data_IF_146807134432
#
_entry.id   IF_146807134432
#
_cell.length_a   1.000
_cell.length_b   1.000
_cell.length_c   1.000
_cell.angle_alpha   90.00
_cell.angle_beta   90.00
_cell.angle_gamma   90.00
#
_symmetry.space_group_name_H-M   'P 1'
#
loop_
_entity.id
_entity.type
_entity.pdbx_description
1 polymer ?
#
# COMPACT_ATOMS: atom_id res chain seq x y z
N UNK A 1 11.43 -4.67 21.88
CA UNK A 1 11.91 -3.99 20.30
C UNK A 1 10.39 -3.21 20.51
N UNK A 2 10.34 -2.06 20.04
CA UNK A 2 8.98 -1.08 19.83
C UNK A 2 8.21 -1.26 18.64
N UNK A 3 6.57 -1.09 19.11
CA UNK A 3 6.00 -1.55 17.91
C UNK A 3 6.52 -1.15 16.30
N UNK A 4 6.36 -1.98 15.34
CA UNK A 4 7.41 -1.15 14.23
C UNK A 4 5.94 -0.80 12.89
N UNK A 5 6.37 -0.10 11.85
CA UNK A 5 5.27 0.45 11.07
C UNK A 5 5.97 -0.03 9.75
N UNK A 6 5.04 -0.57 9.13
CA UNK A 6 5.49 -0.68 7.16
C UNK A 6 4.20 -0.19 6.46
N UNK A 7 5.01 0.14 5.48
CA UNK A 7 4.21 1.47 4.64
C UNK A 7 4.61 0.71 3.09
N UNK A 8 3.62 0.10 2.58
CA UNK A 8 4.11 -0.49 1.07
C UNK A 8 3.69 0.37 0.36
N UNK A 9 4.52 0.32 -0.60
CA UNK A 9 4.36 1.21 -2.13
C UNK A 9 4.81 0.77 -3.34
N UNK A 10 4.09 0.53 -4.54
CA UNK A 10 4.77 0.44 -6.02
C UNK A 10 3.58 0.49 -6.63
N UNK A 11 4.21 0.18 -8.02
CA UNK A 11 3.58 0.04 -8.98
C UNK A 11 1.73 -1.42 -8.83
N UNK A 12 1.07 -1.16 -9.85
CA UNK A 12 0.14 -2.58 -9.37
C UNK A 12 1.00 -3.70 -10.27
N UNK A 13 0.53 -4.71 -10.30
CA UNK A 13 0.96 -6.00 -10.24
C UNK A 13 2.62 -6.22 -9.52
N UNK A 14 3.52 -5.32 -8.79
CA UNK A 14 4.24 -5.52 -8.59
C UNK A 14 4.52 -6.22 -7.11
N UNK A 15 3.77 -6.65 -6.66
CA UNK A 15 4.19 -7.69 -5.64
C UNK A 15 3.46 -7.78 -4.29
N UNK A 16 3.09 -6.40 -4.14
CA UNK A 16 3.07 -5.20 -2.59
C UNK A 16 2.35 -6.69 -1.54
N UNK A 17 1.04 -6.93 -1.69
CA UNK A 17 0.23 -7.28 -1.27
C UNK A 17 1.16 -8.90 -1.26
N UNK A 18 1.57 -9.89 -1.67
CA UNK A 18 2.56 -10.79 -1.48
C UNK A 18 3.89 -10.66 -0.50
N UNK A 19 3.92 -9.80 -0.65
CA UNK A 19 5.57 -9.29 0.29
C UNK A 19 4.71 -8.59 1.46
N UNK A 20 3.85 -7.93 1.66
CA UNK A 20 2.73 -7.97 2.80
C UNK A 20 2.65 -8.59 3.75
N UNK A 21 2.28 -10.05 2.94
CA UNK A 21 2.14 -11.33 3.61
C UNK A 21 3.04 -11.96 4.11
N UNK A 22 4.07 -11.77 3.48
CA UNK A 22 5.23 -12.66 3.97
C UNK A 22 5.94 -12.10 4.92
N UNK A 23 6.18 -11.00 5.04
CA UNK A 23 6.30 -10.25 5.91
C UNK A 23 6.30 -9.91 6.92
N UNK A 24 4.27 -10.09 7.03
CA UNK A 24 3.41 -10.43 7.85
C UNK A 24 3.78 -11.79 9.03
N UNK A 25 4.19 -12.79 8.52
CA UNK A 25 4.26 -14.42 8.79
C UNK A 25 5.94 -14.11 9.48
N UNK A 26 6.55 -13.78 8.72
CA UNK A 26 8.19 -12.77 9.34
C UNK A 26 7.86 -12.62 11.08
N UNK A 27 7.42 -11.55 11.36
CA UNK A 27 7.24 -10.89 11.82
C UNK A 27 6.09 -11.77 13.18
N UNK A 28 5.11 -12.40 12.80
CA UNK A 28 4.29 -13.61 13.54
C UNK A 28 5.37 -14.49 14.14
N UNK A 29 6.47 -14.56 12.98
CA UNK A 29 7.63 -16.11 13.70
C UNK A 29 8.60 -14.91 14.84
N UNK A 30 9.04 -13.85 14.72
CA UNK A 30 10.42 -13.46 14.62
C UNK A 30 10.15 -12.34 15.79
N UNK A 31 8.20 -11.89 15.96
CA UNK A 31 8.19 -10.81 17.36
C UNK A 31 7.15 -11.40 18.10
N UNK A 32 7.18 -12.61 18.76
CA UNK A 32 6.46 -13.17 19.65
C UNK A 32 5.73 -12.49 20.82
N UNK A 33 4.63 -12.02 20.90
CA UNK A 33 3.40 -12.19 21.49
C UNK A 33 3.39 -10.36 20.96
N UNK A 34 3.85 -9.84 20.13
CA UNK A 34 3.49 -8.52 19.17
C UNK A 34 2.11 -8.89 18.17
N UNK A 35 1.15 -8.41 17.82
CA UNK A 35 -0.22 -8.26 16.95
C UNK A 35 0.22 -7.80 16.02
N UNK A 36 -0.33 -7.46 14.54
CA UNK A 36 -0.36 -7.41 13.43
C UNK A 36 -1.75 -6.49 13.06
N UNK A 37 -2.03 -5.28 13.03
CA UNK A 37 -2.72 -4.34 12.51
C UNK A 37 -2.54 -4.48 10.86
N UNK A 38 -3.01 -5.27 10.16
CA UNK A 38 -2.63 -5.62 8.74
C UNK A 38 -4.00 -4.29 8.09
N UNK A 39 -3.49 -3.30 6.96
CA UNK A 39 -4.73 -2.47 6.67
C UNK A 39 -4.03 -2.57 4.95
N UNK A 40 -5.42 -3.78 4.21
CA UNK A 40 -5.30 -3.80 2.90
C UNK A 40 -6.54 -2.98 2.51
N UNK A 41 -6.06 -1.29 2.47
CA UNK A 41 -7.13 -0.70 1.83
C UNK A 41 -7.76 -0.89 0.49
N UNK A 42 -7.64 -1.68 -0.72
CA UNK A 42 -8.23 -2.08 -1.75
C UNK A 42 -9.14 -3.18 -1.35
N UNK A 43 -9.28 -3.82 -0.41
CA UNK A 43 -9.91 -5.04 0.52
C UNK A 43 -11.41 -3.82 1.15
N UNK A 44 -10.90 -3.15 1.91
CA UNK A 44 -11.73 -1.84 2.60
C UNK A 44 -12.57 -1.81 1.31
N UNK A 45 -11.85 -1.12 -0.13
CA UNK A 45 -12.75 -0.44 -0.95
C UNK A 45 -13.71 -0.86 -1.51
N UNK A 46 -13.17 -2.03 -2.12
CA UNK A 46 -13.88 -3.43 -2.78
C UNK A 46 -14.95 -4.02 -1.80
N UNK A 47 -14.83 -3.71 -0.28
CA UNK A 47 -16.06 -4.14 0.55
C UNK A 47 -16.98 -2.56 0.41
N UNK A 48 -16.56 -1.50 0.72
CA UNK A 48 -17.29 -0.42 0.40
C UNK A 48 -18.18 -0.21 -0.39
N UNK A 49 -17.94 -0.32 -1.74
CA UNK A 49 -18.65 0.52 -3.27
C UNK A 49 -19.76 -0.83 -3.06
N UNK A 50 -19.81 -2.21 -2.45
CA UNK A 50 -21.00 -3.11 -2.61
C UNK A 50 -22.29 -2.62 -1.91
N UNK A 51 -22.30 -1.33 -1.50
CA UNK A 51 -23.45 -1.11 -0.72
C UNK A 51 -24.27 0.17 -1.61
N UNK A 52 -25.33 -0.02 -1.22
CA UNK A 52 -26.54 1.09 -2.47
C UNK A 52 -26.42 2.82 -1.99
N UNK A 53 -25.75 2.98 -1.18
CA UNK A 53 -25.74 4.48 -0.87
C UNK A 53 -25.52 5.29 -1.72
N UNK A 54 -25.87 6.95 -1.74
CA UNK A 54 -25.21 7.88 -3.04
C UNK A 54 -23.90 7.67 -3.20
N UNK A 55 -22.93 7.51 -2.49
CA UNK A 55 -21.57 8.04 -2.56
C UNK A 55 -21.19 6.50 -2.81
N UNK A 56 -21.47 5.74 -2.51
CA UNK A 56 -21.28 3.84 -2.76
C UNK A 56 -21.69 3.82 -3.89
N UNK A 57 -22.75 4.06 -4.91
CA UNK A 57 -23.03 3.81 -6.32
C UNK A 57 -21.96 5.15 -7.19
N UNK A 58 -21.91 6.15 -6.69
CA UNK A 58 -20.54 6.84 -7.23
C UNK A 58 -19.34 6.38 -7.51
N UNK A 59 -18.83 5.65 -6.23
CA UNK A 59 -17.64 5.13 -6.12
C UNK A 59 -18.06 3.90 -6.75
N UNK A 60 -18.22 2.89 -7.23
CA UNK A 60 -18.54 2.00 -8.11
C UNK A 60 -18.25 2.40 -9.53
N UNK A 61 -19.21 3.34 -9.93
CA UNK A 61 -18.96 4.17 -11.23
C UNK A 61 -17.24 4.66 -11.41
N UNK A 62 -16.72 5.27 -10.65
CA UNK A 62 -15.70 5.41 -10.72
C UNK A 62 -14.54 4.39 -10.70
N UNK A 63 -14.67 3.41 -10.39
CA UNK A 63 -14.21 1.98 -10.07
C UNK A 63 -14.16 1.18 -11.65
N UNK A 64 -15.65 1.29 -11.68
CA UNK A 64 -16.18 0.88 -13.00
C UNK A 64 -15.17 1.11 -14.20
N UNK A 65 -15.07 2.76 -14.33
CA UNK A 65 -14.45 3.60 -15.48
C UNK A 65 -13.08 3.09 -15.18
N UNK A 66 -12.94 2.53 -14.00
CA UNK A 66 -11.43 2.31 -14.16
C UNK A 66 -10.46 4.25 -13.61
N UNK A 67 -11.15 4.61 -13.55
CA UNK A 67 -10.30 6.02 -12.58
C UNK A 67 -10.32 6.23 -11.32
N UNK A 68 -9.20 6.69 -10.85
CA UNK A 68 -8.89 6.61 -9.20
C UNK A 68 -10.16 7.67 -8.34
N UNK A 69 -9.89 7.10 -7.48
CA UNK A 69 -10.61 7.35 -6.26
C UNK A 69 -10.06 8.57 -5.59
N UNK A 70 -11.25 9.55 -5.46
CA UNK A 70 -10.92 10.99 -4.87
C UNK A 70 -10.27 10.91 -3.54
N UNK A 71 -9.36 11.83 -2.90
CA UNK A 71 -8.64 11.16 -1.71
C UNK A 71 -9.13 11.17 -0.41
N UNK A 72 -10.52 12.14 -0.26
CA UNK A 72 -10.79 12.56 0.72
C UNK A 72 -11.76 10.71 1.47
N UNK A 73 -12.25 9.89 -0.02
CA UNK A 73 -12.48 8.94 0.07
C UNK A 73 -11.80 7.99 0.32
N UNK A 74 -10.62 7.77 -0.19
CA UNK A 74 -9.80 7.14 0.15
C UNK A 74 -8.61 7.38 1.47
N UNK A 75 -9.01 8.61 1.83
CA UNK A 75 -8.81 9.07 3.32
C UNK A 75 -9.59 8.40 4.44
N UNK A 76 -11.34 8.90 4.05
CA UNK A 76 -12.23 8.18 4.95
C UNK A 76 -12.35 6.54 5.13
N UNK A 77 -11.78 6.22 4.45
CA UNK A 77 -11.44 4.17 4.08
C UNK A 77 -10.68 4.25 5.43
N UNK A 78 -9.49 4.09 5.19
CA UNK A 78 -8.21 4.00 6.04
C UNK A 78 -8.29 4.07 7.09
N UNK A 79 -9.06 5.43 7.31
CA UNK A 79 -8.71 6.19 8.47
C UNK A 79 -9.88 6.02 9.60
N UNK A 80 -11.37 5.27 8.50
CA UNK A 80 -12.18 4.34 9.74
C UNK A 80 -11.32 3.37 10.03
N UNK A 81 -11.03 2.44 9.31
CA UNK A 81 -9.93 1.37 10.01
C UNK A 81 -9.31 1.06 10.80
N UNK A 82 -8.26 2.69 11.07
CA UNK A 82 -7.07 2.67 11.42
C UNK A 82 -8.37 3.23 13.35
N UNK A 83 -9.40 3.98 13.15
CA UNK A 83 -9.71 4.42 14.42
C UNK A 83 -10.49 3.36 15.15
N UNK A 84 -11.27 2.40 14.46
CA UNK A 84 -12.40 1.31 14.69
C UNK A 84 -11.58 -0.17 15.41
N UNK A 85 -10.21 0.09 14.85
CA UNK A 85 -9.50 -1.53 14.89
C UNK A 85 -8.17 -1.13 15.77
N UNK A 86 -7.02 -0.49 16.30
CA UNK A 86 -5.98 -0.35 16.78
C UNK A 86 -6.16 -0.26 18.05
N UNK A 87 -5.58 -1.39 18.36
CA UNK A 87 -5.61 -1.03 20.01
C UNK A 87 -4.02 -0.89 20.72
N UNK A 88 -2.72 -0.77 19.94
CA UNK A 88 -1.98 0.00 20.04
C UNK A 88 -0.83 -1.30 21.06
N UNK A 89 -0.99 -2.54 20.54
CA UNK A 89 -0.68 -3.64 20.91
C UNK A 89 0.47 -4.37 19.41
N UNK A 90 -0.06 -3.65 18.22
CA UNK A 90 0.40 -3.58 16.77
C UNK A 90 1.71 -3.65 16.10
N UNK A 91 2.29 -4.17 15.64
CA UNK A 91 2.59 -4.04 14.50
C UNK A 91 1.59 -3.38 13.39
N UNK A 92 2.22 -2.84 12.45
CA UNK A 92 0.96 -1.99 11.04
C UNK A 92 1.90 -2.27 10.37
N UNK A 93 1.33 -3.02 9.18
CA UNK A 93 1.44 -3.35 7.75
C UNK A 93 0.32 -2.61 6.76
N UNK A 94 0.94 -1.68 6.32
CA UNK A 94 -0.04 -0.86 5.49
C UNK A 94 0.33 -1.43 3.79
N UNK A 95 -1.08 -1.84 3.20
CA UNK A 95 -0.81 -1.76 1.73
C UNK A 95 -2.02 -1.15 0.95
N UNK A 96 -1.36 -0.31 -0.03
CA UNK A 96 -2.43 -0.48 -0.81
C UNK A 96 -2.57 1.67 -0.76
N UNK A 97 -2.28 2.26 0.53
CA UNK A 97 -1.98 3.67 0.50
C UNK A 97 -0.77 3.87 1.08
N UNK A 98 -0.40 5.48 1.05
CA UNK A 98 -1.00 6.56 0.33
C UNK A 98 -1.16 6.13 -1.58
N UNK A 99 -1.33 7.42 -2.09
CA UNK A 99 -1.91 7.18 -3.51
C UNK A 99 -1.78 8.21 -4.01
N UNK A 100 -1.79 9.18 -3.40
CA UNK A 100 -1.35 10.52 -4.00
C UNK A 100 -0.16 11.61 -2.55
N UNK A 101 0.26 12.32 -3.08
CA UNK A 101 1.14 13.35 -2.06
C UNK A 101 0.48 13.56 -0.96
N UNK A 102 -1.17 13.90 -1.42
CA UNK A 102 -2.42 14.55 -0.10
C UNK A 102 -2.45 13.47 0.81
N UNK A 103 -2.49 12.21 -0.01
CA UNK A 103 -2.55 10.73 0.93
C UNK A 103 -1.42 11.00 1.68
N UNK A 104 -0.05 10.80 1.57
CA UNK A 104 0.99 10.80 2.27
C UNK A 104 0.65 11.81 3.34
N UNK A 105 0.63 13.28 2.88
CA UNK A 105 0.29 14.34 3.89
C UNK A 105 -0.80 13.40 4.96
N UNK A 106 -1.33 13.36 4.59
CA UNK A 106 -2.53 12.90 5.55
C UNK A 106 -2.33 11.73 6.83
N UNK A 107 -1.62 10.54 6.04
CA UNK A 107 -1.38 9.27 6.41
C UNK A 107 -0.21 9.62 7.69
N UNK A 108 0.66 10.48 7.42
CA UNK A 108 1.85 11.04 8.39
C UNK A 108 1.46 11.59 9.49
N UNK A 109 0.36 12.55 9.29
CA UNK A 109 -0.05 12.98 10.91
C UNK A 109 -1.09 11.63 11.37
N UNK A 110 -1.39 10.71 10.42
CA UNK A 110 -1.83 9.77 11.78
C UNK A 110 -0.77 8.94 12.45
N UNK A 111 0.36 8.61 11.43
CA UNK A 111 1.28 8.39 12.53
C UNK A 111 1.75 9.03 13.20
N UNK A 112 1.79 10.23 13.28
CA UNK A 112 2.40 10.96 14.43
C UNK A 112 1.18 11.06 15.55
N UNK A 113 -0.35 11.01 15.16
CA UNK A 113 -0.97 11.00 16.28
C UNK A 113 -1.26 9.70 16.43
N UNK A 114 -0.89 8.50 16.76
CA UNK A 114 -0.69 6.79 17.03
C UNK A 114 0.48 7.02 17.68
N UNK A 115 1.47 8.01 17.75
CA UNK A 115 2.90 7.83 18.14
C UNK A 115 3.72 6.89 17.72
N UNK A 116 3.50 6.43 16.47
CA UNK A 116 4.60 5.22 15.45
C UNK A 116 5.90 6.24 15.72
N UNK A 117 7.12 5.01 15.79
CA UNK A 117 8.12 5.68 15.95
C UNK A 117 8.26 5.85 14.21
N UNK A 118 9.74 5.62 13.85
CA UNK A 118 10.32 6.02 12.65
C UNK A 118 9.86 4.93 11.76
N UNK A 119 8.86 5.11 10.58
CA UNK A 119 8.42 3.85 9.65
C UNK A 119 8.76 3.49 8.93
N UNK A 120 8.99 2.11 8.19
CA UNK A 120 9.78 1.75 7.14
C UNK A 120 8.82 2.15 6.02
N UNK A 121 9.21 2.29 4.86
CA UNK A 121 8.74 2.65 3.97
C UNK A 121 9.56 1.57 2.66
N UNK A 122 8.68 0.78 2.76
CA UNK A 122 8.89 -0.55 1.78
C UNK A 122 8.07 -0.15 0.18
N UNK A 123 9.56 0.49 -0.76
CA UNK A 123 8.83 0.50 -1.93
C UNK A 123 9.10 -0.56 -3.17
N UNK A 124 8.27 -1.51 -3.70
CA UNK A 124 8.92 -2.08 -4.54
C UNK A 124 9.22 -1.97 -5.71
N UNK A 125 9.98 -1.47 -6.59
CA UNK A 125 10.99 -0.84 -7.49
C UNK A 125 10.46 -1.91 -9.03
N UNK A 126 10.14 -1.70 -9.65
CA UNK A 126 9.82 -2.19 -11.05
C UNK A 126 9.39 -1.49 -12.05
N UNK A 127 10.13 -1.75 -13.36
CA UNK A 127 10.08 -0.77 -14.47
C UNK A 127 8.57 -1.00 -15.05
N UNK A 128 8.02 -0.46 -16.05
CA UNK A 128 7.33 0.14 -16.59
C UNK A 128 6.61 -1.60 -17.58
N UNK A 129 7.59 -1.84 -18.06
CA UNK A 129 7.47 -2.79 -18.95
C UNK A 129 7.32 -4.18 -17.89
N UNK A 130 7.64 -3.94 -16.98
CA UNK A 130 7.47 -5.59 -16.21
C UNK A 130 6.11 -5.46 -15.95
N UNK A 131 5.48 -4.25 -15.08
CA UNK A 131 4.59 -4.55 -14.42
C UNK A 131 3.13 -4.21 -15.42
N UNK A 132 3.82 -3.57 -16.77
CA UNK A 132 2.61 -3.99 -17.86
C UNK A 132 2.27 -5.60 -18.20
N UNK A 133 3.44 -6.41 -18.23
CA UNK A 133 3.22 -7.92 -18.00
C UNK A 133 2.31 -8.43 -17.03
N UNK A 134 2.78 -8.12 -16.07
CA UNK A 134 2.16 -8.62 -14.99
C UNK A 134 0.72 -8.30 -15.16
N UNK A 135 0.14 -6.96 -15.06
CA UNK A 135 -1.18 -6.59 -15.02
C UNK A 135 -2.01 -7.31 -16.22
N UNK A 136 -1.49 -7.35 -17.14
CA UNK A 136 -1.71 -8.52 -18.33
C UNK A 136 -2.29 -9.60 -18.04
N UNK A 137 -1.07 -11.08 -16.89
CA UNK A 137 -1.70 -11.74 -16.70
C UNK A 137 -2.41 -12.06 -15.77
N UNK A 138 -2.65 -10.90 -14.68
CA UNK A 138 -3.64 -10.74 -13.66
C UNK A 138 -4.77 -11.22 -13.58
N UNK A 139 -5.43 -11.15 -14.56
CA UNK A 139 -7.00 -11.28 -14.65
C UNK A 139 -8.35 -10.85 -14.05
N UNK A 140 -7.66 -9.37 -13.74
CA UNK A 140 -9.01 -8.19 -12.78
C UNK A 140 -9.78 -7.95 -13.74
N UNK A 141 -10.61 -7.25 -13.31
CA UNK A 141 -11.95 -6.61 -13.87
C UNK A 141 -11.43 -5.26 -14.38
N UNK A 142 -10.30 -4.78 -13.27
CA UNK A 142 -9.47 -3.36 -13.75
C UNK A 142 -8.06 -3.71 -14.66
N UNK A 143 -8.28 -4.95 -15.15
CA UNK A 143 -6.90 -5.48 -16.19
C UNK A 143 -7.30 -5.90 -17.05
N UNK A 144 -8.23 -5.38 -17.85
CA UNK A 144 -9.44 -6.33 -19.18
C UNK A 144 -9.11 -5.62 -20.35
N UNK A 145 -9.20 -4.55 -20.45
CA UNK A 145 -8.35 -3.48 -21.40
C UNK A 145 -6.84 -2.96 -21.52
N UNK A 146 -6.37 -2.59 -22.52
CA UNK A 146 -4.83 -2.03 -22.76
C UNK A 146 -4.87 -1.53 -21.70
N UNK A 147 -6.07 -0.27 -22.14
CA UNK A 147 -6.26 1.56 -21.75
C UNK A 147 -6.52 1.54 -20.26
N UNK A 148 -6.83 0.10 -19.71
CA UNK A 148 -6.66 0.21 -18.16
C UNK A 148 -6.08 0.30 -17.35
N UNK A 149 -4.92 -1.09 -18.21
CA UNK A 149 -3.50 -0.79 -17.55
C UNK A 149 -2.61 -0.03 -17.87
N UNK A 150 -2.66 0.79 -18.78
CA UNK A 150 -2.01 2.08 -19.11
C UNK A 150 -2.27 3.27 -17.91
N UNK A 151 -3.40 3.41 -18.05
CA UNK A 151 -3.89 4.52 -17.07
C UNK A 151 -3.64 3.97 -15.49
N UNK A 152 -3.49 2.37 -15.44
CA UNK A 152 -2.97 2.27 -13.82
C UNK A 152 -1.27 2.61 -14.31
N UNK A 153 -0.26 2.62 -14.99
CA UNK A 153 1.04 2.69 -14.76
C UNK A 153 1.09 4.27 -14.98
N UNK A 154 0.31 5.01 -15.94
CA UNK A 154 0.20 6.51 -15.62
C UNK A 154 -0.09 6.87 -14.48
N UNK A 155 -1.08 6.59 -13.90
CA UNK A 155 -1.15 7.08 -12.35
C UNK A 155 -0.13 6.76 -11.10
N UNK A 156 0.43 5.95 -11.67
CA UNK A 156 1.40 5.10 -10.71
C UNK A 156 2.53 6.49 -10.51
N UNK A 157 2.92 6.86 -11.95
CA UNK A 157 4.18 7.73 -12.48
C UNK A 157 3.50 9.36 -11.98
N UNK A 158 1.90 9.93 -12.12
CA UNK A 158 1.58 10.97 -12.31
C UNK A 158 1.39 11.34 -10.61
N UNK A 159 1.05 10.01 -10.34
CA UNK A 159 0.23 10.93 -8.89
C UNK A 159 0.62 9.73 -7.21
N UNK A 160 1.97 8.73 -7.48
CA UNK A 160 2.10 7.91 -6.47
C UNK A 160 3.40 8.30 -6.35
N UNK A 161 4.46 8.43 -7.51
CA UNK A 161 5.73 8.83 -7.30
C UNK A 161 6.21 9.74 -6.75
N UNK A 162 5.18 11.02 -6.63
CA UNK A 162 5.52 12.35 -5.77
C UNK A 162 5.20 11.75 -4.25
N UNK A 163 4.41 11.20 -4.11
CA UNK A 163 4.33 10.51 -2.13
C UNK A 163 5.51 9.39 -1.88
N UNK A 164 6.48 8.67 -3.09
CA UNK A 164 7.32 8.12 -2.37
C UNK A 164 8.35 8.90 -2.73
N UNK A 165 8.61 10.45 -3.46
CA UNK A 165 9.48 10.89 -3.32
C UNK A 165 9.56 11.86 -1.72
N UNK A 166 8.35 12.01 -1.43
CA UNK A 166 8.34 12.62 -0.02
C UNK A 166 8.71 11.93 1.21
N UNK A 167 8.38 10.86 0.93
CA UNK A 167 8.90 9.60 1.82
C UNK A 167 10.72 9.42 1.67
N UNK A 168 10.79 9.22 0.53
CA UNK A 168 12.18 9.31 0.50
C UNK A 168 13.06 10.52 1.21
N UNK A 169 12.69 11.49 0.79
CA UNK A 169 13.27 12.64 1.36
C UNK A 169 13.07 13.22 2.45
N UNK A 170 12.10 12.42 3.22
CA UNK A 170 11.86 12.86 4.57
C UNK A 170 12.73 11.63 5.94
N UNK A 171 13.17 12.20 6.54
CA UNK A 171 14.64 11.54 7.90
C UNK A 171 13.36 11.12 8.73
N UNK A 172 12.13 11.17 9.04
CA UNK A 172 11.69 10.50 9.56
C UNK A 172 11.13 9.48 9.72
N UNK A 173 11.19 8.48 8.45
CA UNK A 173 10.78 7.08 8.08
C UNK A 173 12.12 6.83 7.23
N UNK A 174 12.42 5.13 7.32
CA UNK A 174 13.02 4.75 6.78
C UNK A 174 13.14 4.37 5.26
N UNK A 175 13.39 4.70 4.45
CA UNK A 175 12.78 4.01 3.18
C UNK A 175 13.85 3.33 2.82
N UNK A 176 13.27 2.69 2.29
CA UNK A 176 13.57 0.56 1.41
C UNK A 176 12.94 0.71 0.16
N UNK A 177 14.61 1.33 -0.89
CA UNK A 177 13.90 0.74 -1.98
C UNK A 177 14.40 -0.50 -2.79
N UNK A 178 13.23 -1.64 -3.10
CA UNK A 178 13.56 -3.27 -3.49
C UNK A 178 13.30 -3.12 -4.95
N UNK A 179 14.42 -4.02 -5.90
CA UNK A 179 13.91 -4.52 -6.61
C UNK A 179 13.20 -5.48 -6.93
N UNK A 180 12.04 -5.05 -7.27
CA UNK A 180 10.92 -6.27 -7.38
C UNK A 180 11.50 -7.39 -8.49
N UNK A 181 12.00 -7.03 -9.47
CA UNK A 181 12.02 -7.65 -10.77
C UNK A 181 12.44 -9.21 -10.60
N UNK A 182 12.46 -9.42 -9.67
CA UNK A 182 12.67 -10.92 -8.98
C UNK A 182 11.95 -12.11 -8.80
N UNK A 183 12.47 -13.09 -8.32
CA UNK A 183 11.76 -14.64 -7.34
C UNK A 183 10.92 -13.79 -6.48
N UNK A 184 9.83 -14.41 -5.49
CA UNK A 184 9.04 -13.93 -4.43
C UNK A 184 9.95 -13.79 -3.34
N UNK A 185 10.81 -14.98 -3.39
CA UNK A 185 11.54 -15.39 -2.36
C UNK A 185 12.43 -14.37 -2.15
N UNK A 186 13.57 -14.12 -3.17
CA UNK A 186 14.57 -13.10 -3.42
C UNK A 186 14.11 -11.31 -2.89
N UNK A 187 12.78 -11.18 -3.08
CA UNK A 187 12.17 -9.57 -3.22
C UNK A 187 12.31 -9.96 -1.84
N UNK A 188 11.01 -10.59 -0.84
CA UNK A 188 11.22 -10.55 0.21
C UNK A 188 12.54 -11.01 1.12
N UNK A 189 13.96 -11.63 0.83
CA UNK A 189 14.72 -11.90 1.65
C UNK A 189 15.83 -10.33 1.17
N UNK A 190 15.55 -9.95 0.29
CA UNK A 190 16.09 -8.22 0.27
C UNK A 190 15.24 -7.37 1.29
N UNK A 191 13.55 -7.14 1.76
CA UNK A 191 13.15 -6.57 2.50
C UNK A 191 13.97 -6.77 3.98
N UNK A 192 13.64 -8.61 4.46
CA UNK A 192 14.31 -8.66 5.68
C UNK A 192 15.47 -8.53 5.88
N UNK A 193 16.76 -8.31 4.89
CA UNK A 193 18.08 -8.50 5.54
C UNK A 193 18.02 -6.81 5.73
N UNK A 194 17.60 -5.86 4.99
CA UNK A 194 17.05 -4.42 5.24
C UNK A 194 16.74 -4.09 6.94
N UNK A 195 15.90 -4.82 7.19
CA UNK A 195 15.31 -5.01 8.70
C UNK A 195 15.99 -5.23 9.64
N UNK A 196 17.18 -6.03 9.22
CA UNK A 196 18.06 -6.57 10.42
C UNK A 196 19.26 -5.31 10.19
N UNK A 197 19.61 -4.45 9.86
CA UNK A 197 20.84 -3.56 9.56
C UNK A 197 20.33 -1.85 10.66
#
# INVERSE_FOLDING_TARGET
>A
MGHKTFIFIGTSGCGKGTQAKLLRAYLEKNDHGIEIFYLQTGSHFREFIKGDTYTQKLANEIMEDGEREPDFLAVWIWSEAFIKNIENKEHFIIDGTPRSLNEAVVLDTAIRFYKRGKPYVVFINTSREWARERLRGRGRADDKEESDVENRLNFFETDVMPAVEYYRQNPDYIFLEINGEQSIEDVHHDIAAKLSE
#
